data_IF_262155677204
#
_entry.id   IF_262155677204
#
_cell.length_a   1.000
_cell.length_b   1.000
_cell.length_c   1.000
_cell.angle_alpha   90.00
_cell.angle_beta   90.00
_cell.angle_gamma   90.00
#
_symmetry.space_group_name_H-M   'P 1'
#
loop_
_entity.id
_entity.type
_entity.pdbx_description
1 polymer ?
#
# COMPACT_ATOMS: atom_id res chain seq x y z
N UNK A 1 -23.28 19.30 -1.05
CA UNK A 1 -22.79 18.20 -1.34
C UNK A 1 -22.71 17.83 0.09
N UNK A 2 -23.77 17.06 0.63
CA UNK A 2 -24.19 16.41 2.15
C UNK A 2 -22.80 15.15 1.76
N UNK A 3 -21.42 15.66 2.42
CA UNK A 3 -20.41 14.80 3.05
C UNK A 3 -20.97 13.72 3.90
N UNK A 4 -20.75 12.51 3.54
CA UNK A 4 -21.41 11.02 4.03
C UNK A 4 -20.83 11.32 5.61
N UNK A 5 -21.91 11.60 6.49
CA UNK A 5 -21.95 11.87 8.28
C UNK A 5 -21.78 10.74 8.46
N UNK A 6 -20.62 10.62 9.94
CA UNK A 6 -20.73 10.02 11.08
C UNK A 6 -20.71 8.37 10.63
N UNK A 7 -20.51 7.62 11.56
CA UNK A 7 -20.93 6.44 11.84
C UNK A 7 -22.63 5.76 10.88
N UNK A 8 -23.64 6.67 11.29
CA UNK A 8 -24.86 6.38 10.70
C UNK A 8 -24.84 6.97 8.66
N UNK A 9 -23.83 7.42 8.26
CA UNK A 9 -23.61 7.73 7.05
C UNK A 9 -24.42 6.95 6.29
N UNK A 10 -25.43 7.15 5.28
CA UNK A 10 -25.99 6.23 4.17
C UNK A 10 -24.76 5.80 3.10
N UNK A 11 -24.21 4.57 2.65
CA UNK A 11 -23.63 4.01 1.22
C UNK A 11 -24.34 3.74 0.41
N UNK A 12 -24.35 4.28 -1.11
CA UNK A 12 -24.57 3.88 -1.96
C UNK A 12 -23.93 2.80 -2.40
N UNK A 13 -25.01 2.11 -3.33
CA UNK A 13 -24.64 0.63 -3.91
C UNK A 13 -22.99 0.78 -4.37
N UNK A 14 -22.14 0.03 -4.18
CA UNK A 14 -20.54 0.34 -4.63
C UNK A 14 -19.99 1.74 -4.01
N UNK A 15 -20.58 1.90 -3.19
CA UNK A 15 -19.69 3.09 -2.60
C UNK A 15 -19.73 4.62 -3.22
N UNK A 16 -20.97 4.47 -4.70
CA UNK A 16 -21.22 5.47 -5.47
C UNK A 16 -20.86 6.90 -5.25
N UNK A 17 -21.34 7.25 -3.44
CA UNK A 17 -21.14 8.24 -3.32
C UNK A 17 -19.87 8.53 -2.45
N UNK A 18 -19.31 7.85 -2.37
CA UNK A 18 -17.77 7.98 -1.67
C UNK A 18 -16.48 8.20 -3.10
N UNK A 19 -15.62 9.28 -2.56
CA UNK A 19 -14.32 9.58 -3.66
C UNK A 19 -13.53 8.32 -3.49
N UNK A 20 -12.91 8.43 -4.37
CA UNK A 20 -11.53 7.14 -4.38
C UNK A 20 -10.84 6.77 -3.32
N UNK A 21 -10.20 8.04 -3.04
CA UNK A 21 -9.57 7.97 -1.56
C UNK A 21 -10.29 7.20 -0.10
N UNK A 22 -11.91 7.70 -0.34
CA UNK A 22 -12.38 7.91 0.90
C UNK A 22 -12.65 6.44 0.74
N UNK A 23 -12.95 5.61 -0.42
CA UNK A 23 -13.62 4.05 -0.96
C UNK A 23 -11.74 3.48 -0.08
N UNK A 24 -10.53 3.65 -0.28
CA UNK A 24 -9.47 3.18 0.44
C UNK A 24 -9.33 3.30 1.44
N UNK A 25 -9.73 4.76 2.37
CA UNK A 25 -9.27 4.77 3.55
C UNK A 25 -10.93 3.77 4.19
N UNK A 26 -11.75 3.44 3.87
CA UNK A 26 -13.00 2.30 4.41
C UNK A 26 -12.20 0.97 4.26
N UNK A 27 -11.70 0.52 3.31
CA UNK A 27 -10.95 -0.70 3.10
C UNK A 27 -9.56 -1.05 4.28
N UNK A 28 -8.77 0.16 4.38
CA UNK A 28 -7.79 0.01 5.75
C UNK A 28 -8.71 0.23 6.84
N UNK A 29 -9.83 0.76 6.95
CA UNK A 29 -10.36 0.51 8.51
C UNK A 29 -10.64 -0.99 9.01
N UNK A 30 -11.30 -1.26 7.63
CA UNK A 30 -12.19 -2.96 7.65
C UNK A 30 -10.65 -3.83 7.82
N UNK A 31 -9.40 -3.59 7.10
CA UNK A 31 -8.49 -4.37 7.65
C UNK A 31 -7.60 -4.52 8.52
N UNK A 32 -7.88 -2.66 9.23
CA UNK A 32 -7.46 -2.68 10.78
C UNK A 32 -8.78 -4.05 12.31
N UNK A 33 -9.61 -3.48 11.61
CA UNK A 33 -10.50 -4.27 12.49
C UNK A 33 -10.53 -5.88 12.45
N UNK A 34 -10.67 -6.13 11.16
CA UNK A 34 -10.48 -7.82 10.26
C UNK A 34 -9.11 -8.47 11.36
N UNK A 35 -8.10 -8.22 11.63
CA UNK A 35 -6.79 -8.36 11.78
C UNK A 35 -5.98 -9.17 10.91
N UNK A 36 -6.41 -9.16 9.76
CA UNK A 36 -5.73 -10.61 8.96
C UNK A 36 -4.34 -10.95 9.52
N UNK A 37 -4.20 -12.37 8.94
CA UNK A 37 -2.46 -12.39 8.76
C UNK A 37 -1.69 -12.20 8.02
N UNK A 38 -2.99 -11.99 6.76
CA UNK A 38 -2.42 -11.91 5.17
C UNK A 38 -2.84 -10.26 4.76
N UNK A 39 -2.28 -9.52 4.40
CA UNK A 39 -2.92 -8.29 3.99
C UNK A 39 -1.95 -8.12 2.48
N UNK A 40 -3.28 -8.15 1.84
CA UNK A 40 -2.67 -8.07 -0.12
C UNK A 40 -3.02 -6.17 -0.29
N UNK A 41 -1.76 -5.29 -0.98
CA UNK A 41 -2.39 -3.98 -1.36
C UNK A 41 -2.21 -4.00 -2.70
N UNK A 42 -3.39 -4.34 -3.75
CA UNK A 42 -3.18 -4.04 -4.79
C UNK A 42 -3.19 -2.38 -5.42
N UNK A 43 -2.17 -1.90 -6.05
CA UNK A 43 -1.75 -0.42 -6.52
C UNK A 43 -3.15 0.47 -5.61
N UNK A 44 -3.19 0.01 -4.29
CA UNK A 44 -3.71 1.30 -3.45
C UNK A 44 -3.21 2.84 -3.43
N UNK A 45 -2.00 2.99 -4.40
CA UNK A 45 -1.08 4.20 -3.84
C UNK A 45 -1.38 5.00 -5.29
N UNK A 46 -1.78 4.31 -6.80
CA UNK A 46 -1.85 5.20 -7.93
C UNK A 46 -2.70 6.44 -7.84
N UNK A 47 -3.29 7.07 -6.78
CA UNK A 47 -4.49 7.76 -6.34
C UNK A 47 -3.91 8.09 -5.02
N UNK A 48 -2.72 8.13 -4.45
CA UNK A 48 -2.88 8.88 -2.77
C UNK A 48 -1.26 9.26 -3.18
N UNK A 49 -0.71 10.06 -2.78
CA UNK A 49 0.58 10.92 -2.58
C UNK A 49 1.55 10.08 -1.69
N UNK A 50 2.91 9.94 -2.10
CA UNK A 50 4.13 8.87 -1.33
C UNK A 50 3.83 9.42 0.27
N UNK A 51 3.56 10.52 0.23
CA UNK A 51 3.53 10.49 2.18
C UNK A 51 2.69 9.84 2.68
N UNK A 52 1.21 10.14 2.11
CA UNK A 52 0.01 9.20 2.42
C UNK A 52 0.10 7.93 2.66
N UNK A 53 0.87 7.36 1.06
CA UNK A 53 1.12 5.71 1.06
C UNK A 53 1.73 5.36 2.58
N UNK A 54 3.32 6.22 2.29
CA UNK A 54 3.86 5.77 3.84
C UNK A 54 2.85 6.04 5.26
N UNK A 55 2.30 6.64 5.22
CA UNK A 55 1.33 6.65 6.63
C UNK A 55 0.53 5.40 6.80
N UNK A 56 0.11 5.34 5.62
CA UNK A 56 -1.05 3.55 5.34
C UNK A 56 0.16 2.41 5.64
N UNK A 57 0.96 2.03 5.21
CA UNK A 57 1.73 1.31 4.91
C UNK A 57 2.48 0.80 6.98
N UNK A 58 2.66 2.37 7.81
CA UNK A 58 3.72 2.76 8.91
C UNK A 58 2.53 2.12 9.96
N UNK A 59 1.13 2.52 9.66
CA UNK A 59 -0.17 2.38 10.64
C UNK A 59 -0.43 0.84 10.16
N UNK A 60 -0.41 0.05 9.70
CA UNK A 60 -0.50 -1.41 9.04
C UNK A 60 0.02 -2.20 10.07
N UNK A 61 1.16 -1.83 9.49
CA UNK A 61 2.55 -2.30 10.19
C UNK A 61 2.76 -2.42 11.94
N UNK A 62 2.76 -1.55 12.10
CA UNK A 62 1.93 -1.05 13.62
C UNK A 62 0.62 -1.29 14.31
N UNK A 63 -0.13 -1.62 14.20
CA UNK A 63 -1.06 -2.15 14.30
C UNK A 63 -1.54 -3.39 14.12
N UNK A 64 -0.68 -4.13 13.04
CA UNK A 64 -1.07 -5.80 13.03
C UNK A 64 0.81 -6.35 12.56
N UNK A 65 1.39 -6.37 13.47
CA UNK A 65 2.75 -6.65 13.94
C UNK A 65 2.84 -7.86 13.54
N UNK A 66 1.87 -8.84 13.44
CA UNK A 66 2.04 -10.22 13.14
C UNK A 66 1.44 -10.63 11.71
N UNK A 67 1.10 -9.58 11.11
CA UNK A 67 0.12 -9.88 9.59
C UNK A 67 1.66 -9.82 8.45
N UNK A 68 1.39 -10.75 7.44
CA UNK A 68 2.73 -10.63 6.14
C UNK A 68 1.77 -9.56 4.99
N UNK A 69 2.88 -8.38 5.25
CA UNK A 69 2.27 -7.44 4.12
C UNK A 69 2.64 -7.72 2.54
N UNK A 70 1.88 -7.80 1.87
CA UNK A 70 1.81 -7.80 0.15
C UNK A 70 1.81 -6.79 -0.47
N UNK A 71 2.59 -6.00 -1.39
CA UNK A 71 2.20 -4.59 -1.74
C UNK A 71 2.37 -4.88 -3.10
N UNK A 72 1.72 -4.89 -3.94
CA UNK A 72 2.44 -4.18 -5.50
C UNK A 72 2.53 -2.65 -5.66
N UNK A 73 3.16 -2.59 -5.85
CA UNK A 73 4.31 -0.76 -6.49
C UNK A 73 4.08 -0.73 -7.65
N UNK A 74 4.17 0.46 -8.42
CA UNK A 74 4.43 1.18 -9.53
C UNK A 74 5.53 1.94 -9.55
N UNK A 75 5.63 2.97 -7.98
CA UNK A 75 6.55 3.79 -8.03
C UNK A 75 7.60 3.19 -6.51
N UNK A 76 9.07 3.51 -6.45
CA UNK A 76 10.04 2.73 -6.02
C UNK A 76 9.85 3.50 -4.73
N UNK A 77 9.43 4.35 -4.25
CA UNK A 77 9.74 5.43 -2.88
C UNK A 77 9.02 4.56 -2.09
N UNK A 78 9.56 4.48 -1.21
CA UNK A 78 8.82 4.17 0.38
C UNK A 78 9.49 2.17 0.70
N UNK A 79 10.22 1.83 -0.43
CA UNK A 79 10.70 0.32 -0.48
C UNK A 79 11.59 0.12 1.14
N UNK A 80 12.00 1.13 1.15
CA UNK A 80 12.82 0.69 2.68
C UNK A 80 11.82 0.41 3.90
N UNK A 81 10.50 0.30 3.55
CA UNK A 81 9.92 -0.37 4.58
C UNK A 81 9.55 -1.43 4.72
N UNK A 82 10.12 -2.05 3.51
CA UNK A 82 9.72 -3.51 3.38
C UNK A 82 11.26 -4.30 3.39
N UNK A 83 11.15 -5.50 3.94
CA UNK A 83 11.90 -6.63 4.32
C UNK A 83 11.72 -7.04 3.18
N UNK A 84 11.18 -7.60 1.54
CA UNK A 84 11.89 -7.87 0.61
C UNK A 84 10.98 -7.27 -0.25
N UNK A 85 11.81 -6.98 -1.34
CA UNK A 85 11.23 -6.35 -2.58
C UNK A 85 11.78 -6.88 -4.14
N UNK A 86 10.69 -7.97 -4.76
CA UNK A 86 10.65 -8.85 -5.40
C UNK A 86 10.22 -8.21 -7.01
N UNK A 87 11.06 -8.02 -8.39
CA UNK A 87 10.98 -7.29 -9.28
C UNK A 87 10.81 -8.12 -9.77
N UNK A 88 9.34 -8.01 -10.65
CA UNK A 88 9.00 -8.82 -11.60
C UNK A 88 8.53 -8.40 -13.12
N UNK A 89 8.75 -9.21 -14.53
CA UNK A 89 8.63 -9.27 -15.41
C UNK A 89 8.27 -10.70 -16.69
N UNK A 90 7.54 -10.35 -16.99
CA UNK A 90 6.42 -11.11 -17.85
C UNK A 90 6.61 -12.21 -17.48
N UNK A 91 5.87 -12.48 -15.87
CA UNK A 91 5.65 -13.37 -15.22
C UNK A 91 6.58 -14.08 -14.52
N UNK A 92 7.91 -13.88 -14.71
CA UNK A 92 9.46 -13.96 -13.91
C UNK A 92 9.50 -13.29 -12.75
N UNK A 93 10.45 -13.57 -12.23
CA UNK A 93 11.34 -13.16 -10.85
C UNK A 93 12.02 -12.61 -11.95
N UNK A 94 12.85 -11.23 -11.48
CA UNK A 94 13.62 -10.82 -12.41
C UNK A 94 15.28 -11.07 -10.95
N UNK A 95 14.80 -9.96 -9.34
CA UNK A 95 15.40 -9.90 -8.31
C UNK A 95 14.53 -10.17 -7.60
N UNK A 96 15.31 -10.58 -6.40
CA UNK A 96 14.82 -10.64 -5.09
C UNK A 96 15.87 -10.32 -4.11
N UNK A 97 15.44 -8.90 -3.31
CA UNK A 97 16.61 -8.48 -2.45
C UNK A 97 15.92 -7.73 -0.84
N UNK A 98 16.85 -7.28 0.24
CA UNK A 98 16.35 -7.11 1.23
C UNK A 98 16.72 -5.27 0.84
N UNK A 99 15.98 -4.21 1.14
CA UNK A 99 15.74 -3.02 0.38
C UNK A 99 16.97 -2.27 1.65
N UNK A 100 17.10 -2.98 2.80
CA UNK A 100 18.02 -2.49 3.80
C UNK A 100 19.30 -3.01 3.89
N UNK A 101 19.55 -4.01 3.56
CA UNK A 101 20.83 -4.71 2.87
C UNK A 101 21.71 -3.88 1.64
N UNK A 102 20.83 -3.62 0.88
CA UNK A 102 21.60 -3.23 -0.22
C UNK A 102 21.91 -1.92 -0.67
N UNK A 103 22.53 -1.30 0.63
CA UNK A 103 22.38 -0.33 0.80
C UNK A 103 23.85 0.65 -0.30
N UNK A 104 23.86 1.74 -1.13
CA UNK A 104 25.04 1.75 -1.98
C UNK A 104 24.90 1.18 -3.17
N UNK A 105 23.95 1.17 -3.92
CA UNK A 105 24.24 1.42 -5.47
C UNK A 105 23.20 2.61 -6.67
N UNK A 106 24.25 3.87 -6.78
CA UNK A 106 23.92 4.97 -7.43
C UNK A 106 22.71 5.88 -7.39
N UNK A 107 23.11 6.95 -7.45
CA UNK A 107 22.42 8.38 -7.46
C UNK A 107 22.39 8.42 -9.34
N UNK A 108 21.95 7.44 -9.72
CA UNK A 108 21.35 7.46 -11.42
C UNK A 108 19.82 6.99 -11.42
N UNK A 109 19.16 8.00 -11.77
CA UNK A 109 17.83 7.90 -12.19
C UNK A 109 17.18 6.58 -13.72
N UNK A 110 18.57 5.86 -13.19
CA UNK A 110 18.54 4.60 -14.75
C UNK A 110 18.55 3.13 -13.89
N UNK A 111 17.47 2.58 -13.27
CA UNK A 111 17.42 1.38 -12.94
C UNK A 111 18.03 0.81 -14.80
N UNK A 112 19.02 -0.17 -14.66
CA UNK A 112 19.78 -1.11 -16.00
C UNK A 112 18.80 -2.00 -16.04
N UNK A 113 18.09 -1.61 -17.46
CA UNK A 113 17.62 -2.48 -18.38
C UNK A 113 18.29 -3.79 -18.77
#
# INVERSE_FOLDING_TARGET
>A
MNRIGGLTGHLDEGGKNLSYGEKQLLSICRILLARPRIVLIDEATSHIDSASHRRVIQLLMSRLPSATLISILHVLEGLEAYDIVIEMDNGKILKQYNPKETGTTTDTGELQL
#
